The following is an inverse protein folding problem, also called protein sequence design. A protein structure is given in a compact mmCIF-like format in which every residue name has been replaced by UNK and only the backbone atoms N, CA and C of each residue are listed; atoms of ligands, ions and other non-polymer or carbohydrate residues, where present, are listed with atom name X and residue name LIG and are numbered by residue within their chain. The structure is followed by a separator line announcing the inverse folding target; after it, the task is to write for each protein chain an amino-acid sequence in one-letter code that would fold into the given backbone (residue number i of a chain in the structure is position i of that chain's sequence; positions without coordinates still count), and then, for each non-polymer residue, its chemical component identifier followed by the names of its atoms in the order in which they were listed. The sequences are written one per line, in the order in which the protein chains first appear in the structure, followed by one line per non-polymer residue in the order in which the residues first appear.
data_IF_606936316231
#
_entry.id   IF_606936316231
#
_cell.length_a   1.000
_cell.length_b   1.000
_cell.length_c   1.000
_cell.angle_alpha   90.00
_cell.angle_beta   90.00
_cell.angle_gamma   90.00
#
_symmetry.space_group_name_H-M   'P 1'
#
loop_
_entity.id
_entity.type
_entity.pdbx_description
1 polymer ?
#
# COMPACT_ATOMS: atom_id res chain seq x y z
N UNK A 1 -14.77 22.88 13.11
CA UNK A 1 -13.07 22.32 12.39
C UNK A 1 -13.13 22.28 11.25
N UNK A 2 -12.08 22.69 10.72
CA UNK A 2 -11.89 22.41 9.01
C UNK A 2 -11.74 20.55 8.95
N UNK A 3 -12.74 20.01 8.02
CA UNK A 3 -12.55 18.94 7.52
C UNK A 3 -11.55 18.52 6.73
N UNK A 4 -10.87 19.23 6.20
CA UNK A 4 -9.61 18.87 5.56
C UNK A 4 -8.63 18.42 6.09
N UNK A 5 -8.20 18.56 6.97
CA UNK A 5 -7.48 17.83 7.92
C UNK A 5 -8.08 16.45 8.66
N UNK A 6 -7.32 15.50 8.02
CA UNK A 6 -7.40 14.59 8.63
C UNK A 6 -6.40 13.80 9.21
N UNK A 7 -6.48 13.24 10.56
CA UNK A 7 -5.49 12.57 11.28
C UNK A 7 -6.03 11.18 12.08
N UNK A 8 -4.73 10.16 11.68
CA UNK A 8 -5.39 9.00 12.51
C UNK A 8 -3.57 8.75 13.18
N UNK A 9 -4.03 7.74 14.51
CA UNK A 9 -2.84 7.59 15.36
C UNK A 9 -3.37 6.21 15.56
N UNK A 10 -2.80 4.85 15.41
CA UNK A 10 -2.34 3.42 16.10
C UNK A 10 -1.22 3.15 17.45
N UNK A 11 -1.79 1.85 17.81
CA UNK A 11 -0.90 1.16 18.62
C UNK A 11 -1.23 -0.15 17.87
N UNK A 12 0.04 -1.06 18.36
CA UNK A 12 -0.53 -2.02 17.19
C UNK A 12 0.65 -3.23 17.91
N UNK A 13 -0.10 -4.42 18.19
CA UNK A 13 0.93 -5.55 18.87
C UNK A 13 2.13 -5.53 17.64
N UNK A 14 3.31 -5.63 18.73
CA UNK A 14 4.50 -5.57 17.91
C UNK A 14 4.49 -6.60 16.84
N UNK A 15 5.51 -7.04 15.55
CA UNK A 15 6.20 -7.54 14.86
C UNK A 15 7.02 -9.05 16.38
N UNK A 16 6.56 -10.37 16.43
CA UNK A 16 6.98 -10.99 17.10
C UNK A 16 6.75 -10.67 18.50
N UNK A 17 5.55 -10.31 18.90
CA UNK A 17 4.98 -9.99 20.27
C UNK A 17 5.01 -11.29 20.90
N UNK A 18 5.53 -11.21 21.77
CA UNK A 18 5.67 -12.93 22.78
C UNK A 18 4.52 -13.45 23.16
N UNK A 19 4.34 -14.92 22.03
CA UNK A 19 3.40 -15.84 21.92
C UNK A 19 3.94 -16.55 24.03
N UNK A 20 2.74 -16.00 24.76
CA UNK A 20 2.97 -16.90 25.23
C UNK A 20 3.12 -18.55 25.72
N UNK A 21 3.77 -19.03 24.45
CA UNK A 21 4.29 -20.54 24.23
C UNK A 21 5.79 -19.80 23.35
N UNK A 22 7.19 -19.77 23.73
CA UNK A 22 8.24 -20.42 22.84
C UNK A 22 9.08 -18.90 22.65
N UNK A 23 9.82 -18.97 23.76
CA UNK A 23 11.54 -17.96 23.53
C UNK A 23 11.74 -18.52 22.20
N UNK A 24 11.75 -17.67 20.94
CA UNK A 24 12.78 -18.36 19.67
C UNK A 24 14.13 -17.84 20.29
N UNK A 25 14.66 -18.14 20.19
CA UNK A 25 16.45 -17.61 20.64
C UNK A 25 16.35 -16.55 19.35
N UNK A 26 16.05 -16.73 18.23
CA UNK A 26 16.29 -15.34 17.28
C UNK A 26 15.51 -14.20 17.36
N UNK A 27 14.82 -14.42 18.34
CA UNK A 27 13.47 -13.04 17.97
C UNK A 27 14.01 -11.88 18.54
N UNK A 28 14.03 -10.39 17.51
CA UNK A 28 15.02 -9.43 18.67
C UNK A 28 13.68 -8.14 18.96
N UNK A 29 12.69 -8.55 18.95
CA UNK A 29 11.63 -7.81 19.34
C UNK A 29 11.45 -8.80 21.20
N UNK A 30 12.55 -8.43 21.92
CA UNK A 30 12.46 -9.44 23.14
C UNK A 30 11.83 -9.17 24.87
N UNK A 31 11.49 -7.66 24.46
CA UNK A 31 11.19 -7.09 25.07
C UNK A 31 9.44 -6.28 25.03
N UNK A 32 8.94 -7.11 23.84
CA UNK A 32 7.25 -6.89 23.67
C UNK A 32 7.27 -5.43 22.76
N UNK A 33 7.40 -4.80 22.24
CA UNK A 33 7.85 -3.63 22.35
C UNK A 33 6.48 -3.81 20.83
N UNK A 34 6.02 -2.41 21.23
CA UNK A 34 4.61 -1.97 20.73
C UNK A 34 5.23 -1.24 19.21
N UNK A 35 4.18 -1.75 18.08
CA UNK A 35 4.88 -0.71 16.86
C UNK A 35 3.88 0.57 16.98
N UNK A 36 3.64 1.27 16.65
CA UNK A 36 3.30 2.89 16.45
C UNK A 36 3.21 3.22 14.99
N UNK A 37 1.80 3.32 14.64
CA UNK A 37 1.69 4.29 13.37
C UNK A 37 0.97 5.81 13.19
N UNK A 38 1.16 6.60 12.38
CA UNK A 38 0.36 7.65 12.16
C UNK A 38 0.15 8.07 10.71
N UNK A 39 -0.88 8.56 10.25
CA UNK A 39 -1.27 9.13 9.17
C UNK A 39 -1.67 11.29 9.43
N UNK A 40 -1.01 11.57 8.50
CA UNK A 40 -1.72 13.08 8.50
C UNK A 40 -1.90 13.45 6.97
N UNK A 41 -3.10 13.33 6.36
CA UNK A 41 -3.40 14.08 5.21
C UNK A 41 -4.55 14.98 5.73
N UNK A 42 -4.13 15.68 3.64
CA UNK A 42 -4.84 17.30 3.55
C UNK A 42 -5.92 16.92 2.48
N UNK A 43 -7.33 17.19 2.62
CA UNK A 43 -7.75 17.01 1.32
C UNK A 43 -8.35 18.73 0.91
N UNK A 44 -7.86 18.83 -0.45
CA UNK A 44 -7.79 19.77 -0.89
C UNK A 44 -9.12 20.66 -1.83
N UNK A 45 -9.95 19.34 -1.78
CA UNK A 45 -11.37 18.93 -2.62
C UNK A 45 -12.21 19.12 -1.53
N UNK A 46 -13.09 18.11 -2.14
CA UNK A 46 -13.99 17.22 -1.40
C UNK A 46 -13.22 16.80 -0.17
N UNK A 47 -13.75 16.99 1.05
CA UNK A 47 -13.34 16.44 2.21
C UNK A 47 -14.21 16.09 3.22
N UNK A 48 -13.60 14.90 3.75
CA UNK A 48 -14.35 13.62 5.10
C UNK A 48 -15.15 12.73 4.20
N UNK A 49 -14.47 12.34 2.92
CA UNK A 49 -15.19 11.53 2.59
C UNK A 49 -14.90 9.93 2.77
N UNK A 50 -13.99 9.80 3.80
CA UNK A 50 -13.29 8.35 4.70
C UNK A 50 -13.46 8.83 6.07
N UNK A 51 -13.81 7.53 7.03
CA UNK A 51 -13.68 7.91 8.19
C UNK A 51 -11.98 7.71 8.60
N UNK A 52 -11.23 8.64 8.54
CA UNK A 52 -9.88 8.90 9.21
C UNK A 52 -9.27 7.67 9.12
N UNK A 53 -8.84 6.67 9.68
CA UNK A 53 -8.30 5.54 9.64
C UNK A 53 -8.59 4.55 8.17
N UNK A 54 -9.83 4.62 7.96
CA UNK A 54 -10.05 4.32 6.05
C UNK A 54 -9.33 5.60 5.18
N UNK A 55 -8.91 4.66 4.40
CA UNK A 55 -8.60 5.48 3.12
C UNK A 55 -9.19 4.57 1.47
N UNK A 56 -9.55 5.00 0.38
CA UNK A 56 -10.39 4.89 -1.18
C UNK A 56 -9.35 5.18 -1.17
N UNK A 57 -9.08 3.87 -2.72
CA UNK A 57 -8.01 4.14 -4.29
C UNK A 57 -9.38 5.07 -4.95
N UNK A 58 -10.17 4.88 -4.95
CA UNK A 58 -11.26 5.73 -5.49
C UNK A 58 -12.46 6.08 -5.12
N UNK A 59 -13.30 7.27 -5.56
CA UNK A 59 -14.77 7.83 -4.98
C UNK A 59 -15.76 7.55 -5.97
N UNK A 60 -15.70 7.03 -7.11
CA UNK A 60 -16.45 6.63 -8.30
C UNK A 60 -17.20 8.03 -8.71
N UNK A 61 -16.56 8.99 -8.58
CA UNK A 61 -17.10 10.57 -9.20
C UNK A 61 -17.44 11.50 -8.65
N UNK A 62 -16.57 11.31 -7.19
CA UNK A 62 -15.95 12.97 -6.50
C UNK A 62 -15.46 13.51 -6.73
N UNK A 63 -14.91 14.92 -6.55
CA UNK A 63 -13.82 15.63 -6.77
C UNK A 63 -13.00 15.50 -5.24
N UNK A 64 -11.90 14.55 -6.17
CA UNK A 64 -10.77 14.53 -4.31
C UNK A 64 -9.86 14.70 -5.18
N UNK A 65 -9.03 15.69 -4.12
CA UNK A 65 -7.84 15.63 -3.74
C UNK A 65 -7.24 15.80 -2.57
N UNK A 66 -5.86 14.60 -2.86
CA UNK A 66 -6.01 14.54 -1.10
C UNK A 66 -4.25 14.01 -1.33
N UNK A 67 -3.35 14.62 -0.01
CA UNK A 67 -2.09 14.03 -0.25
C UNK A 67 -2.16 13.61 1.31
N UNK A 68 -1.81 13.22 1.72
CA UNK A 68 -0.94 11.92 3.01
C UNK A 68 0.52 12.20 3.58
N UNK A 69 0.99 12.03 4.78
CA UNK A 69 2.27 11.60 5.43
C UNK A 69 1.55 10.40 6.37
N UNK A 70 2.61 9.35 6.03
CA UNK A 70 2.39 8.48 7.25
C UNK A 70 3.81 7.86 7.41
N UNK A 71 4.10 7.63 8.60
CA UNK A 71 5.11 6.78 9.85
C UNK A 71 4.52 6.13 10.47
N UNK A 72 5.51 5.10 10.68
CA UNK A 72 5.55 3.82 11.34
C UNK A 72 7.20 3.32 12.23
N UNK A 73 6.59 2.89 13.43
CA UNK A 73 8.13 3.05 13.85
C UNK A 73 7.84 1.63 15.03
N UNK A 74 8.74 0.61 15.10
CA UNK A 74 8.30 -0.12 15.94
C UNK A 74 10.34 -0.82 16.41
N UNK A 75 10.38 -0.52 17.91
CA UNK A 75 11.69 -0.86 18.32
C UNK A 75 11.89 -2.71 18.24
N UNK A 76 13.63 -2.76 17.70
CA UNK A 76 13.79 -4.69 17.36
C UNK A 76 13.05 -5.12 16.75
N UNK A 77 12.42 -4.20 15.60
CA UNK A 77 11.21 -5.10 15.14
C UNK A 77 12.13 -6.50 14.06
N UNK A 78 13.09 -5.84 13.32
CA UNK A 78 13.85 -6.40 11.79
C UNK A 78 15.30 -7.23 12.44
N UNK A 79 15.55 -7.96 12.11
CA UNK A 79 16.70 -8.65 12.41
C UNK A 79 16.52 -9.91 13.05
N UNK A 80 17.53 -10.80 14.20
CA UNK A 80 17.92 -11.46 15.13
C UNK A 80 18.91 -10.99 16.45
N UNK A 81 18.66 -11.73 17.18
CA UNK A 81 19.28 -11.31 18.53
C UNK A 81 21.24 -10.98 18.20
N UNK A 82 21.29 -9.58 18.46
CA UNK A 82 22.84 -9.23 18.68
C UNK A 82 22.82 -8.96 16.60
N UNK A 83 21.54 -8.79 16.02
CA UNK A 83 21.56 -8.14 15.20
C UNK A 83 20.43 -7.47 14.59
N UNK A 84 20.09 -6.86 15.47
CA UNK A 84 18.51 -6.32 15.19
C UNK A 84 18.73 -4.77 14.61
N UNK A 85 17.71 -4.63 14.47
CA UNK A 85 17.47 -2.77 14.23
C UNK A 85 15.38 -2.29 14.21
N UNK A 86 15.61 -0.77 14.54
CA UNK A 86 14.17 -0.49 14.51
C UNK A 86 13.58 -0.66 13.66
N UNK A 87 12.05 -1.17 12.80
CA UNK A 87 11.76 -0.69 11.83
C UNK A 87 11.45 0.70 12.19
N UNK A 88 11.50 1.54 10.98
CA UNK A 88 11.79 3.05 10.76
C UNK A 88 11.00 3.16 9.06
N UNK A 89 9.69 3.02 8.70
CA UNK A 89 9.03 3.29 7.80
C UNK A 89 8.19 4.59 6.99
N UNK A 90 8.34 5.10 6.31
CA UNK A 90 7.19 6.03 6.17
C UNK A 90 6.99 6.35 4.21
N UNK A 91 6.05 7.12 4.26
CA UNK A 91 5.39 7.32 3.04
C UNK A 91 4.48 8.96 2.93
N UNK A 92 4.69 9.36 1.71
CA UNK A 92 3.83 10.14 0.98
C UNK A 92 3.37 9.55 0.04
N UNK A 93 1.68 9.60 0.21
CA UNK A 93 0.52 9.56 -0.97
C UNK A 93 0.16 10.68 -1.13
N UNK A 94 -0.47 10.49 -2.93
CA UNK A 94 -1.48 12.08 -3.22
C UNK A 94 -2.53 11.27 -3.90
N UNK A 95 -3.76 11.21 -3.65
CA UNK A 95 -4.87 10.75 -5.22
C UNK A 95 -5.93 11.92 -5.23
N UNK A 96 -6.23 11.76 -6.23
CA UNK A 96 -6.98 13.00 -7.57
C UNK A 96 -7.78 12.20 -8.18
N UNK A 97 -9.46 11.99 -8.28
CA UNK A 97 -10.15 12.12 -8.57
C UNK A 97 -10.58 13.16 -8.82
N UNK A 98 -11.52 13.13 -10.24
CA UNK A 98 -11.73 14.22 -11.20
C UNK A 98 -12.95 14.11 -11.58
N UNK A 99 -14.40 14.45 -11.84
CA UNK A 99 -15.71 13.81 -12.58
C UNK A 99 -15.33 14.73 -13.96
N UNK A 100 -15.58 14.54 -14.78
CA UNK A 100 -16.22 15.10 -15.95
C UNK A 100 -16.83 14.96 -16.74
N UNK A 101 -17.43 15.07 -18.25
CA UNK A 101 -19.29 14.63 -18.69
C UNK A 101 -18.80 13.11 -19.13
N UNK A 102 -17.80 13.06 -19.74
CA UNK A 102 -17.71 11.77 -20.49
C UNK A 102 -17.19 10.47 -19.45
N UNK A 103 -16.89 11.19 -18.13
CA UNK A 103 -16.31 9.86 -17.24
C UNK A 103 -15.76 10.33 -15.77
N UNK A 104 -14.80 9.98 -15.21
CA UNK A 104 -14.31 9.86 -13.50
C UNK A 104 -12.86 9.56 -14.13
N UNK A 105 -11.66 10.48 -13.88
CA UNK A 105 -10.51 10.22 -13.95
C UNK A 105 -10.05 10.25 -12.33
N UNK A 106 -9.41 9.15 -12.42
CA UNK A 106 -8.66 8.79 -10.92
C UNK A 106 -7.15 8.57 -11.03
N UNK A 107 -6.50 9.59 -10.45
CA UNK A 107 -4.76 9.40 -10.47
C UNK A 107 -4.56 9.05 -9.27
N UNK A 108 -3.62 8.04 -8.58
CA UNK A 108 -3.06 7.56 -7.67
C UNK A 108 -1.57 7.49 -7.75
N UNK A 109 -0.67 8.00 -6.50
CA UNK A 109 0.68 7.92 -6.48
C UNK A 109 1.11 7.89 -5.00
N UNK A 110 2.35 6.75 -4.71
CA UNK A 110 2.69 6.81 -3.17
C UNK A 110 4.55 6.72 -3.63
N UNK A 111 5.04 7.09 -2.49
CA UNK A 111 6.41 6.80 -2.68
C UNK A 111 6.91 6.36 -1.10
N UNK A 112 7.21 5.00 -0.64
CA UNK A 112 7.91 4.76 0.62
C UNK A 112 9.15 4.68 0.59
N UNK A 113 9.78 4.42 1.84
CA UNK A 113 11.16 4.40 2.47
C UNK A 113 10.73 3.72 3.60
N UNK A 114 11.75 2.35 3.37
CA UNK A 114 12.08 1.21 4.46
C UNK A 114 13.25 2.01 5.26
N UNK A 115 13.31 2.09 5.93
CA UNK A 115 14.82 2.68 6.60
C UNK A 115 15.06 1.86 8.03
N UNK A 116 16.01 0.61 7.64
CA UNK A 116 16.80 -0.29 8.71
C UNK A 116 17.78 -0.59 8.37
N UNK A 117 18.91 -1.46 8.70
CA UNK A 117 20.46 -1.43 8.68
C UNK A 117 20.57 -2.94 7.71
N UNK A 118 20.62 -2.62 6.58
CA UNK A 118 21.53 -3.89 5.92
C UNK A 118 21.83 -5.05 6.73
N UNK A 119 22.47 -5.00 8.11
CA UNK A 119 22.94 -5.90 8.69
C UNK A 119 21.86 -6.84 9.58
N UNK A 120 20.61 -5.84 10.12
CA UNK A 120 19.25 -6.62 10.48
C UNK A 120 19.16 -7.32 9.67
N UNK A 121 18.36 -6.68 8.20
CA UNK A 121 17.85 -7.45 7.26
C UNK A 121 18.40 -8.91 6.95
N UNK A 122 20.10 -8.62 6.70
CA UNK A 122 20.30 -10.22 6.34
C UNK A 122 20.45 -11.12 7.46
N UNK A 123 20.21 -10.56 8.70
CA UNK A 123 20.43 -11.33 9.62
C UNK A 123 18.59 -11.97 10.55
N UNK A 124 17.99 -11.39 9.34
CA UNK A 124 16.35 -11.78 9.32
C UNK A 124 15.79 -12.92 8.93
N UNK A 125 15.50 -14.36 9.93
CA UNK A 125 14.60 -14.84 9.01
C UNK A 125 13.57 -14.84 8.10
N UNK A 126 13.13 -13.91 8.35
CA UNK A 126 11.59 -13.83 8.57
C UNK A 126 11.53 -12.69 6.77
N UNK A 127 12.94 -12.52 6.38
CA UNK A 127 12.69 -11.10 4.61
C UNK A 127 12.36 -10.22 4.99
N UNK A 128 12.37 -8.83 6.31
CA UNK A 128 12.30 -7.90 5.86
C UNK A 128 13.05 -7.10 4.60
N UNK A 129 12.16 -6.95 4.25
CA UNK A 129 12.93 -5.58 3.15
C UNK A 129 13.31 -3.95 3.56
N UNK A 130 14.45 -3.47 3.13
CA UNK A 130 14.79 -2.14 3.33
C UNK A 130 15.33 -1.83 1.93
N UNK A 131 14.56 -0.48 1.84
CA UNK A 131 14.59 0.13 0.18
C UNK A 131 13.61 1.38 0.39
N UNK A 132 13.21 1.50 -1.10
CA UNK A 132 12.29 2.61 -1.46
C UNK A 132 11.36 1.81 -2.65
N UNK A 133 9.85 2.19 -1.99
CA UNK A 133 8.89 1.37 -3.24
C UNK A 133 8.47 2.52 -3.69
N UNK A 134 7.37 2.45 -5.05
CA UNK A 134 6.79 3.69 -5.57
C UNK A 134 5.69 2.91 -6.27
N UNK A 135 4.55 3.47 -6.13
CA UNK A 135 2.68 3.22 -6.97
C UNK A 135 2.67 4.20 -7.80
N UNK A 136 1.85 4.10 -9.15
CA UNK A 136 1.73 5.22 -9.82
C UNK A 136 0.47 4.37 -10.59
N UNK A 137 -0.85 5.16 -10.25
CA UNK A 137 -1.85 4.25 -11.01
C UNK A 137 -2.90 5.47 -11.41
N UNK A 138 -3.34 5.02 -12.84
CA UNK A 138 -4.01 5.63 -13.83
C UNK A 138 -5.11 4.81 -14.06
N UNK A 139 -6.64 5.51 -13.78
CA UNK A 139 -7.70 4.59 -14.29
C UNK A 139 -8.99 5.51 -15.03
N UNK A 140 -9.72 5.22 -15.98
CA UNK A 140 -11.13 6.07 -16.35
C UNK A 140 -11.94 5.22 -15.90
N UNK A 141 -12.94 5.80 -15.61
CA UNK A 141 -14.33 5.56 -15.68
C UNK A 141 -15.17 6.18 -16.17
N UNK A 142 -15.65 5.14 -17.39
CA UNK A 142 -16.99 5.26 -18.41
C UNK A 142 -17.76 6.37 -17.69
N UNK A 143 -18.92 7.13 -18.30
CA UNK A 143 -20.16 7.57 -17.53
C UNK A 143 -21.05 6.29 -17.83
N UNK A 144 -21.07 5.87 -19.20
CA UNK A 144 -22.08 5.01 -19.15
C UNK A 144 -22.16 3.87 -19.01
N UNK A 145 -23.20 3.31 -18.10
CA UNK A 145 -24.09 2.41 -17.88
C UNK A 145 -24.40 1.50 -18.76
N UNK A 146 -23.30 0.22 -18.85
CA UNK A 146 -23.87 -0.86 -20.02
C UNK A 146 -24.35 -2.04 -19.36
N UNK A 147 -25.46 -2.80 -19.00
CA UNK A 147 -26.42 -3.46 -18.33
C UNK A 147 -26.67 -2.75 -16.65
N UNK A 148 -25.56 -3.55 -16.25
CA UNK A 148 -25.65 -3.37 -14.72
C UNK A 148 -24.33 -2.56 -13.78
N UNK A 149 -23.82 -2.28 -15.21
CA UNK A 149 -22.27 -1.35 -14.28
C UNK A 149 -21.76 -0.74 -15.46
N UNK A 150 -20.37 0.01 -14.87
CA UNK A 150 -19.49 0.81 -15.77
C UNK A 150 -18.76 0.21 -15.78
N UNK A 151 -17.78 0.57 -16.96
CA UNK A 151 -16.40 0.24 -17.04
C UNK A 151 -15.52 1.18 -17.03
N UNK A 152 -14.26 0.46 -15.73
CA UNK A 152 -12.94 1.56 -15.77
C UNK A 152 -11.77 0.36 -16.12
N UNK A 153 -11.63 0.51 -17.07
CA UNK A 153 -9.74 0.55 -17.18
C UNK A 153 -8.88 1.13 -16.66
N UNK A 154 -7.77 0.28 -16.29
CA UNK A 154 -6.79 0.88 -15.05
C UNK A 154 -5.27 0.42 -16.01
N UNK A 155 -4.33 1.23 -15.37
CA UNK A 155 -3.09 0.64 -15.31
C UNK A 155 -2.57 0.76 -14.33
N UNK A 156 -1.45 0.44 -13.81
CA UNK A 156 -0.97 0.83 -12.02
C UNK A 156 0.75 0.25 -12.61
N UNK A 157 1.86 1.00 -11.94
CA UNK A 157 2.44 0.46 -12.58
C UNK A 157 3.73 0.64 -10.61
N UNK A 158 4.08 -0.52 -9.81
CA UNK A 158 4.85 -0.86 -8.93
C UNK A 158 6.38 -1.05 -8.59
N UNK A 159 7.19 -0.69 -8.32
CA UNK A 159 8.45 -0.80 -7.83
C UNK A 159 8.84 -0.95 -6.28
N UNK A 160 10.00 -2.03 -6.30
CA UNK A 160 10.69 -1.61 -4.99
C UNK A 160 12.14 -1.88 -5.52
N UNK A 161 12.83 -0.96 -4.90
CA UNK A 161 13.91 -0.62 -4.92
C UNK A 161 15.16 -1.00 -4.07
N UNK A 162 15.56 -2.01 -3.41
CA UNK A 162 16.41 -2.80 -2.33
C UNK A 162 17.61 -2.01 -2.07
N UNK A 163 17.93 -2.10 -1.09
CA UNK A 163 18.84 -1.25 -0.29
C UNK A 163 20.16 -1.84 -0.63
N UNK A 164 21.29 -1.35 -1.12
CA UNK A 164 22.82 -2.30 -1.08
C UNK A 164 22.67 -3.19 -0.08
N UNK A 165 23.21 -4.31 -0.83
CA UNK A 165 24.25 -5.13 -0.15
C UNK A 165 23.14 -6.20 0.80
N UNK A 166 21.77 -5.46 0.75
CA UNK A 166 20.87 -6.94 1.44
C UNK A 166 20.61 -8.17 0.75
N UNK A 167 21.01 -9.15 1.17
CA UNK A 167 20.82 -10.59 0.71
C UNK A 167 19.35 -11.01 0.54
N UNK A 168 19.22 -11.67 -0.37
CA UNK A 168 17.46 -12.17 -0.57
C UNK A 168 16.72 -10.70 -0.93
N UNK A 169 16.74 -10.24 -1.47
CA UNK A 169 15.93 -8.37 -1.28
C UNK A 169 16.55 -8.26 -2.60
N UNK A 170 15.42 -8.62 -3.71
CA UNK A 170 15.78 -8.22 -5.26
C UNK A 170 15.19 -7.14 -5.65
N UNK A 171 15.93 -6.22 -6.25
CA UNK A 171 14.78 -5.40 -7.14
C UNK A 171 14.11 -5.79 -7.68
N UNK A 172 12.16 -5.11 -7.89
CA UNK A 172 11.36 -5.85 -7.92
C UNK A 172 10.01 -4.62 -8.76
N UNK A 173 9.92 -4.92 -10.16
CA UNK A 173 8.57 -3.99 -10.48
C UNK A 173 7.42 -5.05 -10.91
N UNK A 174 6.63 -4.24 -11.28
CA UNK A 174 5.19 -4.82 -11.52
C UNK A 174 4.43 -3.93 -12.36
N UNK A 175 3.86 -4.39 -13.71
CA UNK A 175 3.03 -3.82 -14.38
C UNK A 175 1.27 -4.13 -14.62
N UNK A 176 0.80 -3.76 -14.32
CA UNK A 176 -0.69 -4.09 -14.11
C UNK A 176 -1.50 -3.02 -15.35
N UNK A 177 -2.25 -3.99 -16.39
CA UNK A 177 -3.01 -3.96 -17.36
C UNK A 177 -4.84 -4.28 -17.20
N UNK A 178 -5.46 -3.89 -16.44
CA UNK A 178 -6.80 -3.92 -15.72
C UNK A 178 -8.22 -3.29 -16.10
N UNK A 179 -8.98 -4.47 -16.14
CA UNK A 179 -10.75 -3.53 -16.68
C UNK A 179 -11.73 -4.10 -14.98
N UNK A 180 -12.40 -3.04 -14.54
CA UNK A 180 -12.94 -3.32 -13.77
C UNK A 180 -14.58 -3.14 -14.34
N UNK A 181 -15.59 -3.77 -13.62
CA UNK A 181 -17.17 -3.44 -14.20
C UNK A 181 -17.80 -3.20 -12.78
N UNK A 182 -18.02 -1.84 -12.80
CA UNK A 182 -18.64 -1.59 -11.44
C UNK A 182 -19.74 -1.36 -11.37
N UNK A 183 -20.49 -2.46 -10.56
CA UNK A 183 -21.71 -2.37 -10.37
C UNK A 183 -22.38 -1.60 -9.50
N UNK A 184 -21.72 -1.77 -8.26
CA UNK A 184 -22.36 -0.71 -6.87
C UNK A 184 -21.01 -0.34 -6.04
N UNK A 185 -20.36 0.80 -6.96
CA UNK A 185 -19.17 1.61 -6.22
C UNK A 185 -18.45 0.31 -5.33
N UNK A 186 -17.98 0.70 -4.02
CA UNK A 186 -17.42 -0.36 -3.38
C UNK A 186 -17.83 -1.82 -3.04
N UNK A 187 -19.00 -1.59 -2.90
CA UNK A 187 -20.04 -2.49 -2.70
C UNK A 187 -20.02 -4.25 -3.80
N UNK A 188 -20.22 -4.11 -5.11
CA UNK A 188 -19.68 -4.82 -6.06
C UNK A 188 -19.17 -4.60 -7.60
N UNK A 189 -18.44 -5.41 -7.66
CA UNK A 189 -17.36 -5.02 -8.53
C UNK A 189 -16.66 -6.84 -9.17
N UNK A 190 -16.99 -6.69 -10.37
CA UNK A 190 -16.05 -7.90 -11.13
C UNK A 190 -14.76 -6.73 -11.88
N UNK A 191 -13.33 -7.47 -12.19
CA UNK A 191 -12.00 -7.04 -12.07
C UNK A 191 -11.54 -8.38 -12.93
N UNK A 192 -10.70 -7.61 -13.79
CA UNK A 192 -9.70 -8.73 -14.57
C UNK A 192 -8.47 -7.55 -15.02
N UNK A 193 -7.58 -8.65 -14.54
CA UNK A 193 -5.87 -7.47 -14.59
C UNK A 193 -4.90 -8.77 -15.32
N UNK A 194 -4.43 -8.04 -16.30
CA UNK A 194 -2.74 -8.75 -16.48
C UNK A 194 -1.89 -7.91 -16.05
N UNK A 195 -1.08 -9.12 -15.39
CA UNK A 195 0.02 -8.55 -14.36
C UNK A 195 1.49 -9.55 -15.01
N UNK A 196 2.42 -8.49 -15.04
CA UNK A 196 3.56 -8.50 -15.62
C UNK A 196 4.89 -8.35 -14.42
N UNK A 197 5.16 -9.18 -13.95
CA UNK A 197 6.31 -8.88 -12.69
C UNK A 197 7.61 -9.31 -13.28
N UNK A 198 8.46 -8.25 -12.75
CA UNK A 198 9.68 -8.42 -12.92
C UNK A 198 10.83 -8.79 -12.10
N UNK A 199 11.51 -9.28 -11.55
CA UNK A 199 12.38 -9.44 -10.36
C UNK A 199 13.91 -9.75 -10.88
N UNK A 200 14.57 -8.77 -9.95
CA UNK A 200 15.88 -8.62 -10.76
C UNK A 200 16.76 -10.18 -10.21
N UNK A 201 17.26 -10.63 -11.16
CA UNK A 201 18.15 -11.95 -11.16
C UNK A 201 16.70 -13.05 -11.73
N UNK A 202 15.85 -12.85 -11.93
CA UNK A 202 14.71 -13.72 -12.09
C UNK A 202 13.97 -13.83 -13.37
N UNK A 203 13.69 -15.01 -13.76
CA UNK A 203 12.73 -14.70 -15.54
C UNK A 203 11.38 -13.51 -14.66
N UNK A 204 10.92 -13.11 -15.83
CA UNK A 204 9.30 -12.94 -15.86
C UNK A 204 8.30 -13.86 -15.34
N UNK A 205 7.42 -13.24 -14.36
CA UNK A 205 6.40 -13.54 -14.38
C UNK A 205 5.49 -13.09 -14.97
N UNK A 206 3.58 -13.74 -15.60
CA UNK A 206 3.16 -13.09 -16.36
C UNK A 206 1.70 -13.69 -15.62
N UNK A 207 0.87 -13.28 -15.48
CA UNK A 207 -0.35 -13.61 -14.58
C UNK A 207 -1.34 -12.72 -15.30
N UNK A 208 -2.59 -13.78 -15.41
CA UNK A 208 -4.12 -13.12 -15.50
C UNK A 208 -5.14 -13.56 -14.50
N UNK A 209 -5.61 -12.38 -13.66
CA UNK A 209 -6.32 -12.81 -12.73
C UNK A 209 -8.16 -12.18 -12.97
N UNK A 210 -8.71 -12.69 -12.48
CA UNK A 210 -10.24 -12.42 -12.82
C UNK A 210 -11.03 -12.29 -11.03
N UNK A 211 -11.09 -11.04 -10.34
CA UNK A 211 -11.81 -10.84 -9.37
C UNK A 211 -13.33 -10.92 -9.30
N UNK A 212 -14.07 -11.08 -7.82
CA UNK A 212 -15.39 -11.00 -7.62
C UNK A 212 -15.47 -9.96 -6.58
N UNK A 213 -15.40 -9.07 -6.33
CA UNK A 213 -15.91 -8.46 -5.16
C UNK A 213 -17.55 -8.24 -4.78
N UNK A 214 -18.15 -8.73 -3.22
CA UNK A 214 -19.42 -8.62 -2.42
C UNK A 214 -19.02 -7.91 -0.86
N UNK A 215 -19.90 -6.82 -0.95
CA UNK A 215 -19.70 -6.56 0.31
C UNK A 215 -21.58 -6.10 0.76
N UNK A 216 -21.84 -6.30 1.77
CA UNK A 216 -23.10 -6.18 1.82
C UNK A 216 -23.53 -5.75 3.59
#
# INVERSE_FOLDING_TARGET
MDKRLVYSVGTYEGNRASSFNGNNALNPNRSDDLMFSGRLQYDFWDAGNDPAYYTSSTYYGKDVLSVALVGMYQKDAVGAVGASDDYFAYNIDALLEKKFAAGVLNLEGAAYKYDFSTTAVNADPNGHKSGKAYLGLVSWMFNDTVGWGKFQPYARYQRFDASSGTLFNPDVKEYDLGLNYIIDGHNARISTVYTKTKTQGADDIDKFTVGLQLQF
#
